data_IF_489328521642
#
_entry.id   IF_489328521642
#
_cell.length_a   1.000
_cell.length_b   1.000
_cell.length_c   1.000
_cell.angle_alpha   90.00
_cell.angle_beta   90.00
_cell.angle_gamma   90.00
#
_symmetry.space_group_name_H-M   'P 1'
#
loop_
_entity.id
_entity.type
_entity.pdbx_description
1 polymer ?
#
# COMPACT_ATOMS: atom_id res chain seq x y z
N UNK A 1 16.69 16.42 1.55
CA UNK A 1 16.81 14.66 1.62
C UNK A 1 15.71 14.82 2.81
N UNK A 2 15.48 13.75 2.61
CA UNK A 2 14.33 12.96 3.46
C UNK A 2 14.93 11.67 4.33
N UNK A 3 15.40 11.38 5.00
CA UNK A 3 15.63 10.25 6.01
C UNK A 3 14.28 9.48 6.47
N UNK A 4 13.76 8.13 6.00
CA UNK A 4 13.04 7.87 6.45
C UNK A 4 13.73 6.27 7.85
N UNK A 5 12.97 5.98 8.87
CA UNK A 5 13.72 5.01 10.06
C UNK A 5 12.86 4.31 10.39
N UNK A 6 12.97 3.05 10.16
CA UNK A 6 11.68 2.27 10.43
C UNK A 6 11.89 1.82 12.28
N UNK A 7 11.44 1.51 12.89
CA UNK A 7 11.04 1.29 14.39
C UNK A 7 10.10 0.40 15.42
N UNK A 8 10.56 -0.55 15.22
CA UNK A 8 9.56 -1.99 15.82
C UNK A 8 8.65 -1.60 17.00
N UNK A 9 9.55 -0.62 17.67
CA UNK A 9 9.20 0.08 19.41
C UNK A 9 8.79 1.17 19.17
N UNK A 10 7.47 0.99 19.07
CA UNK A 10 7.11 3.00 19.36
C UNK A 10 7.37 3.58 20.41
N UNK A 11 7.89 3.52 21.47
CA UNK A 11 8.47 3.86 22.53
C UNK A 11 9.62 4.51 22.29
N UNK A 12 10.41 3.56 21.77
CA UNK A 12 11.98 4.04 21.42
C UNK A 12 11.78 4.96 20.15
N UNK A 13 10.87 5.02 19.35
CA UNK A 13 10.79 5.61 18.37
C UNK A 13 10.56 7.36 18.62
N UNK A 14 9.43 6.98 19.93
CA UNK A 14 9.34 8.55 20.49
C UNK A 14 10.31 9.28 21.06
N UNK A 15 11.06 8.26 21.58
CA UNK A 15 12.22 9.12 22.15
C UNK A 15 13.19 9.63 21.28
N UNK A 16 13.43 8.91 19.87
CA UNK A 16 14.18 9.33 19.19
C UNK A 16 13.67 10.43 18.26
N UNK A 17 12.44 10.27 17.86
CA UNK A 17 11.31 11.35 17.39
C UNK A 17 11.90 13.13 18.33
N UNK A 18 11.74 12.80 19.69
CA UNK A 18 12.17 13.80 20.42
C UNK A 18 13.65 14.25 20.60
N UNK A 19 14.68 13.31 20.54
CA UNK A 19 15.95 14.10 19.95
C UNK A 19 15.78 14.97 18.80
N UNK A 20 15.65 14.06 17.82
CA UNK A 20 15.59 14.56 16.32
C UNK A 20 14.87 16.24 16.22
N UNK A 21 13.82 16.23 16.99
CA UNK A 21 13.32 17.88 17.52
C UNK A 21 14.34 18.92 17.75
N UNK A 22 15.36 18.30 18.71
CA UNK A 22 16.34 19.12 19.10
C UNK A 22 17.11 19.51 18.58
N UNK A 23 17.53 19.08 17.55
CA UNK A 23 18.96 19.32 15.98
C UNK A 23 18.00 20.27 15.31
N UNK A 24 18.66 21.71 15.48
CA UNK A 24 18.17 23.02 14.98
C UNK A 24 17.93 23.05 13.55
N UNK A 25 18.82 21.84 12.59
CA UNK A 25 18.55 22.12 10.86
C UNK A 25 17.83 20.68 10.46
N UNK A 26 17.15 20.03 11.34
CA UNK A 26 15.64 19.17 11.26
C UNK A 26 14.59 19.87 11.28
N UNK A 27 13.83 20.40 9.92
CA UNK A 27 13.00 21.27 9.65
C UNK A 27 11.79 20.43 10.79
N UNK A 28 11.01 19.04 10.01
CA UNK A 28 10.07 18.56 10.79
C UNK A 28 10.66 16.86 11.43
N UNK A 29 9.78 16.64 11.90
CA UNK A 29 9.32 14.99 12.19
C UNK A 29 8.37 14.71 12.62
N UNK A 30 7.76 13.68 11.83
CA UNK A 30 6.53 13.04 11.75
C UNK A 30 6.52 11.88 11.86
N UNK A 31 5.92 11.13 12.92
CA UNK A 31 5.38 9.94 13.61
C UNK A 31 4.80 9.69 12.48
N UNK A 32 5.01 8.34 11.36
CA UNK A 32 3.48 7.78 10.49
C UNK A 32 3.25 6.54 11.42
N UNK A 33 2.14 6.35 11.76
CA UNK A 33 1.53 4.79 12.27
C UNK A 33 1.32 4.08 10.99
N UNK A 34 1.98 3.17 10.63
CA UNK A 34 1.11 2.06 9.61
C UNK A 34 -0.47 1.98 10.52
N UNK A 35 -1.10 2.34 9.67
CA UNK A 35 -2.92 2.65 9.96
C UNK A 35 -3.11 0.71 10.00
N UNK A 36 -3.12 -0.51 10.08
CA UNK A 36 -4.11 -1.22 10.05
C UNK A 36 -5.62 -0.82 9.24
N UNK A 37 -5.41 -1.46 7.96
CA UNK A 37 -6.70 -1.47 6.90
C UNK A 37 -8.09 -1.77 8.25
N UNK A 38 -9.27 -1.17 8.08
CA UNK A 38 -10.10 -1.61 8.65
C UNK A 38 -11.11 -1.97 8.15
N UNK A 39 -12.13 -3.04 8.40
CA UNK A 39 -12.72 -3.60 7.94
C UNK A 39 -13.81 -2.87 6.23
N UNK A 40 -14.11 -1.44 7.02
CA UNK A 40 -14.48 -0.68 5.57
C UNK A 40 -13.53 -0.29 4.59
N UNK A 41 -12.09 -0.77 4.61
CA UNK A 41 -11.05 -0.60 3.75
C UNK A 41 -10.94 -1.46 3.05
N UNK A 42 -11.50 -2.86 3.33
CA UNK A 42 -11.41 -3.75 2.41
C UNK A 42 -13.37 -3.58 2.02
N UNK A 43 -13.33 -4.16 0.48
CA UNK A 43 -13.90 -3.94 -0.46
C UNK A 43 -14.94 -5.16 0.30
N UNK A 44 -16.08 -5.09 0.50
CA UNK A 44 -16.94 -6.65 1.17
C UNK A 44 -17.21 -7.38 -0.29
N UNK A 45 -16.43 -8.61 -0.17
CA UNK A 45 -16.70 -9.84 -1.63
C UNK A 45 -17.96 -9.97 -1.53
N UNK A 46 -18.74 -8.87 -2.75
CA UNK A 46 -19.92 -9.27 -3.17
C UNK A 46 -20.78 -8.58 -3.32
N UNK A 47 -20.31 -6.59 -2.96
CA UNK A 47 -20.89 -5.80 -3.52
C UNK A 47 -20.99 -6.08 -4.98
N UNK A 48 -22.50 -5.92 -5.81
CA UNK A 48 -22.78 -5.53 -6.89
C UNK A 48 -21.24 -4.38 -7.93
N UNK A 49 -20.54 -4.16 -8.80
CA UNK A 49 -19.26 -3.66 -8.74
C UNK A 49 -20.84 -2.62 -9.14
N UNK A 50 -19.62 -0.72 -9.33
CA UNK A 50 -20.68 0.06 -10.20
C UNK A 50 -20.00 -0.04 -11.21
N UNK A 51 -21.30 1.30 -12.14
CA UNK A 51 -20.81 1.08 -13.50
C UNK A 51 -19.46 1.50 -13.78
N UNK A 52 -19.44 2.82 -12.99
CA UNK A 52 -17.76 3.44 -12.95
C UNK A 52 -16.67 2.11 -12.99
N UNK A 53 -16.85 0.77 -11.97
CA UNK A 53 -15.54 0.02 -11.85
C UNK A 53 -15.87 -0.85 -13.43
N UNK A 54 -16.92 -1.02 -13.91
CA UNK A 54 -17.42 -2.26 -14.70
C UNK A 54 -16.40 -1.31 -16.54
N UNK A 55 -16.76 0.25 -16.48
CA UNK A 55 -16.24 1.12 -17.55
C UNK A 55 -14.67 0.95 -17.36
N UNK A 56 -14.45 1.02 -16.47
CA UNK A 56 -13.12 1.39 -15.83
C UNK A 56 -12.11 -0.37 -16.18
N UNK A 57 -13.07 -1.52 -15.65
CA UNK A 57 -12.62 -2.68 -16.49
C UNK A 57 -12.24 -2.96 -17.73
N UNK A 58 -13.57 -2.50 -18.74
CA UNK A 58 -13.78 -2.56 -19.74
C UNK A 58 -12.29 -1.63 -20.77
N UNK A 59 -12.28 -0.58 -20.18
CA UNK A 59 -11.39 0.25 -20.70
C UNK A 59 -9.70 -0.45 -20.54
N UNK A 60 -9.36 -1.63 -19.93
CA UNK A 60 -8.17 -2.15 -19.02
C UNK A 60 -7.96 -3.65 -19.80
N UNK A 61 -9.16 -3.88 -20.38
CA UNK A 61 -9.38 -5.30 -21.09
C UNK A 61 -8.99 -4.32 -22.74
N UNK A 62 -9.48 -3.62 -22.94
CA UNK A 62 -9.69 -2.66 -24.38
C UNK A 62 -7.87 -2.74 -24.81
N UNK A 63 -6.90 -2.53 -23.43
CA UNK A 63 -5.80 -1.72 -23.51
C UNK A 63 -4.51 -3.03 -23.70
N UNK A 64 -5.11 -4.07 -22.72
CA UNK A 64 -4.58 -5.60 -22.98
C UNK A 64 -5.00 -6.05 -24.38
N UNK A 65 -3.96 -5.66 -25.46
CA UNK A 65 -3.84 -6.37 -26.84
C UNK A 65 -3.26 -7.71 -26.90
N UNK A 66 -2.53 -8.35 -25.61
CA UNK A 66 -1.94 -9.50 -25.49
C UNK A 66 -2.56 -9.69 -24.02
N UNK A 67 -4.02 -10.53 -24.35
CA UNK A 67 -4.18 -10.93 -23.13
C UNK A 67 -3.69 -12.50 -23.02
N UNK A 68 -3.16 -12.62 -21.66
CA UNK A 68 -2.74 -13.59 -20.78
C UNK A 68 -3.56 -14.77 -20.09
N UNK A 69 -3.75 -15.60 -20.51
CA UNK A 69 -4.97 -16.65 -20.17
C UNK A 69 -4.93 -16.39 -18.59
N UNK A 70 -6.21 -16.32 -18.03
CA UNK A 70 -6.42 -16.05 -16.66
C UNK A 70 -5.26 -16.88 -15.59
N UNK A 71 -5.29 -18.12 -16.16
CA UNK A 71 -4.85 -19.59 -15.89
C UNK A 71 -3.32 -19.64 -15.39
N UNK A 72 -2.56 -18.64 -16.33
CA UNK A 72 -1.58 -18.22 -16.41
C UNK A 72 -0.55 -17.54 -15.13
N UNK A 73 -1.67 -16.14 -15.18
CA UNK A 73 -1.29 -14.96 -14.35
C UNK A 73 -1.45 -15.48 -12.89
N UNK A 74 -2.44 -16.48 -12.81
CA UNK A 74 -2.75 -16.56 -11.24
C UNK A 74 -1.44 -17.45 -11.18
N UNK A 75 -0.95 -18.52 -11.95
CA UNK A 75 0.18 -19.14 -11.42
C UNK A 75 1.62 -18.38 -11.04
N UNK A 76 1.85 -17.06 -12.17
CA UNK A 76 3.36 -16.09 -12.01
C UNK A 76 2.93 -15.55 -10.18
N UNK A 77 1.72 -15.53 -10.42
CA UNK A 77 1.39 -14.51 -9.31
C UNK A 77 1.64 -15.21 -7.96
N UNK A 78 1.26 -16.50 -7.96
CA UNK A 78 1.54 -17.71 -6.75
C UNK A 78 3.24 -17.58 -6.24
N UNK A 79 3.55 -17.75 -7.72
CA UNK A 79 5.59 -18.19 -7.63
C UNK A 79 5.75 -16.99 -7.00
N UNK A 80 5.68 -15.74 -7.34
CA UNK A 80 6.20 -14.75 -6.84
C UNK A 80 6.34 -14.23 -5.49
N UNK A 81 4.68 -14.33 -4.77
CA UNK A 81 4.26 -14.30 -3.10
C UNK A 81 5.19 -15.05 -2.47
N UNK A 82 5.80 -16.21 -2.85
CA UNK A 82 6.13 -17.71 -2.18
C UNK A 82 7.90 -17.67 -2.10
N UNK A 83 8.44 -17.17 -2.79
CA UNK A 83 9.70 -16.10 -2.64
C UNK A 83 9.87 -15.14 -1.76
#
# INVERSE_FOLDING_TARGET
MRLNIEIDNLSKGRSLAEFLRTIGYVKSVEILKDEDLTDEDWILPGRPATDEEHEALAKAMEKEKDGIEANTFFKELKENILK
#
